data_IF_812795902884
#
_entry.id   IF_812795902884
#
_cell.length_a   1.000
_cell.length_b   1.000
_cell.length_c   1.000
_cell.angle_alpha   90.00
_cell.angle_beta   90.00
_cell.angle_gamma   90.00
#
_symmetry.space_group_name_H-M   'P 1'
#
loop_
_entity.id
_entity.type
_entity.pdbx_description
1 polymer ?
#
# COMPACT_ATOMS: atom_id res chain seq x y z
N UNK A 1 23.98 -34.01 67.08
CA UNK A 1 24.34 -34.88 65.20
C UNK A 1 24.02 -33.24 64.30
N UNK A 2 24.47 -32.61 64.30
CA UNK A 2 24.04 -31.46 63.58
C UNK A 2 25.22 -30.30 62.98
N UNK A 3 26.28 -30.94 61.99
CA UNK A 3 27.39 -30.37 61.26
C UNK A 3 27.32 -31.58 60.16
N UNK A 4 26.35 -31.58 59.20
CA UNK A 4 26.83 -32.06 57.86
C UNK A 4 25.50 -31.27 56.65
N UNK A 5 24.17 -30.15 57.06
CA UNK A 5 23.50 -30.36 56.01
C UNK A 5 23.44 -28.79 55.68
N UNK A 6 24.77 -27.64 55.79
CA UNK A 6 25.01 -26.64 55.28
C UNK A 6 25.75 -26.92 54.21
N UNK A 7 26.36 -28.00 54.12
CA UNK A 7 26.97 -28.17 52.43
C UNK A 7 26.48 -28.54 51.25
N UNK A 8 25.15 -29.49 51.74
CA UNK A 8 24.21 -29.77 50.51
C UNK A 8 23.20 -28.86 49.92
N UNK A 9 22.88 -27.98 51.28
CA UNK A 9 22.02 -26.50 50.57
C UNK A 9 22.47 -25.69 50.19
N UNK A 10 23.82 -25.47 50.49
CA UNK A 10 24.96 -24.47 49.33
C UNK A 10 24.84 -25.17 47.96
N UNK A 11 24.70 -26.35 47.84
CA UNK A 11 25.14 -26.75 46.46
C UNK A 11 23.79 -26.52 45.87
N UNK A 12 22.88 -27.36 46.07
CA UNK A 12 21.31 -26.95 46.07
C UNK A 12 21.15 -25.49 45.70
N UNK A 13 21.08 -24.48 46.60
CA UNK A 13 21.30 -22.94 46.25
C UNK A 13 22.02 -22.52 44.89
N UNK A 14 23.17 -23.06 44.25
CA UNK A 14 24.30 -22.95 43.25
C UNK A 14 23.54 -23.58 42.46
N UNK A 15 22.57 -24.62 42.35
CA UNK A 15 21.98 -25.67 41.05
C UNK A 15 20.88 -24.97 40.90
N UNK A 16 20.18 -24.63 41.91
CA UNK A 16 19.01 -23.62 41.51
C UNK A 16 19.54 -22.13 40.99
N UNK A 17 20.85 -21.52 41.64
CA UNK A 17 20.81 -20.63 40.47
C UNK A 17 21.81 -20.14 38.92
N UNK A 18 21.88 -22.10 39.09
CA UNK A 18 22.42 -21.99 37.52
C UNK A 18 21.42 -22.04 36.31
N UNK A 19 20.39 -22.91 37.04
CA UNK A 19 18.66 -23.21 36.58
C UNK A 19 18.38 -21.92 35.90
N UNK A 20 18.19 -20.89 37.15
CA UNK A 20 17.58 -19.48 37.12
C UNK A 20 18.32 -19.01 35.83
N UNK A 21 19.73 -18.92 35.67
CA UNK A 21 20.86 -18.30 34.32
C UNK A 21 20.70 -19.08 32.93
N UNK A 22 20.10 -19.94 32.96
CA UNK A 22 19.62 -20.84 31.96
C UNK A 22 18.07 -20.59 31.44
N UNK A 23 17.12 -20.08 32.57
CA UNK A 23 16.03 -20.14 31.89
C UNK A 23 15.56 -18.38 31.30
N UNK A 24 17.04 -17.55 31.86
CA UNK A 24 16.53 -16.03 31.60
C UNK A 24 17.04 -15.47 30.34
N UNK A 25 17.07 -16.32 28.81
CA UNK A 25 17.02 -15.98 27.30
C UNK A 25 15.49 -16.08 27.36
N UNK A 26 15.02 -14.36 27.44
CA UNK A 26 13.85 -14.61 26.56
C UNK A 26 14.08 -13.77 25.03
N UNK A 27 13.45 -14.87 24.07
CA UNK A 27 13.11 -14.08 23.09
C UNK A 27 12.81 -13.26 23.24
N UNK A 28 13.75 -11.77 22.13
CA UNK A 28 13.33 -10.24 21.92
C UNK A 28 12.14 -10.69 21.31
N UNK A 29 10.62 -9.33 21.58
CA UNK A 29 9.45 -9.78 20.72
C UNK A 29 9.90 -8.90 19.55
N UNK A 30 9.70 -9.75 18.18
CA UNK A 30 10.01 -8.68 17.14
C UNK A 30 9.56 -7.23 17.17
N UNK A 31 9.84 -6.18 16.82
CA UNK A 31 8.98 -5.00 16.76
C UNK A 31 8.35 -4.84 15.90
N UNK A 32 6.86 -4.54 15.84
CA UNK A 32 6.11 -5.27 15.01
C UNK A 32 6.34 -3.84 13.99
N UNK A 33 6.22 -3.85 13.13
CA UNK A 33 6.68 -2.98 11.56
C UNK A 33 5.07 -2.46 11.24
N UNK A 34 4.24 -1.76 11.11
CA UNK A 34 3.19 -1.40 10.26
C UNK A 34 3.26 -1.55 9.13
N UNK A 35 2.10 -2.64 8.43
CA UNK A 35 1.96 -3.05 7.34
C UNK A 35 1.05 -2.25 6.24
N UNK A 36 1.15 -1.55 5.25
CA UNK A 36 0.41 -0.89 4.22
C UNK A 36 0.27 -1.83 2.92
N UNK A 37 -1.59 -1.78 2.13
CA UNK A 37 -1.76 -2.25 1.23
C UNK A 37 -1.83 -1.45 0.03
N UNK A 38 -1.86 -1.15 -1.01
CA UNK A 38 -1.75 -0.56 -1.94
C UNK A 38 -2.03 -1.19 -3.39
N UNK A 39 -3.60 -0.88 -3.67
CA UNK A 39 -4.36 -1.71 -4.61
C UNK A 39 -4.33 -0.16 -6.27
N UNK A 40 -3.50 -1.12 -7.48
CA UNK A 40 -3.31 -0.20 -8.22
C UNK A 40 -4.07 -0.95 -9.78
N UNK A 41 -5.03 -0.35 -10.15
CA UNK A 41 -5.70 -1.24 -11.22
C UNK A 41 -6.30 -2.51 -10.70
N UNK A 42 -6.59 -2.69 -9.76
CA UNK A 42 -7.00 -3.76 -9.16
C UNK A 42 -5.76 -5.05 -8.95
N UNK A 43 -4.56 -4.67 -8.79
CA UNK A 43 -3.56 -5.46 -8.16
C UNK A 43 -3.22 -4.86 -6.90
N UNK A 44 -3.64 -5.82 -5.97
CA UNK A 44 -3.28 -5.55 -4.65
C UNK A 44 -1.36 -5.98 -3.85
N UNK A 45 -0.84 -4.90 -3.67
CA UNK A 45 0.89 -4.74 -2.96
C UNK A 45 0.96 -4.75 -1.73
N UNK A 46 1.62 -4.91 -1.03
CA UNK A 46 1.66 -4.75 0.61
C UNK A 46 3.11 -4.82 0.79
N UNK A 47 3.09 -3.66 1.46
CA UNK A 47 4.78 -2.67 1.88
C UNK A 47 4.80 -2.40 3.67
N UNK A 48 5.78 -2.90 3.67
CA UNK A 48 6.62 -2.63 5.31
C UNK A 48 6.49 -0.58 5.41
N UNK A 49 6.41 -0.90 6.48
CA UNK A 49 6.46 0.60 6.68
C UNK A 49 7.00 0.84 8.24
N UNK A 50 8.56 0.98 8.23
CA UNK A 50 9.34 0.99 9.07
C UNK A 50 9.82 2.83 9.76
N UNK A 51 8.91 3.73 8.62
CA UNK A 51 8.84 5.05 9.56
C UNK A 51 7.57 5.52 8.86
N UNK A 52 7.17 6.68 9.55
CA UNK A 52 5.73 7.02 9.66
C UNK A 52 5.71 8.39 8.70
N UNK A 53 5.12 8.44 7.29
CA UNK A 53 4.88 8.78 6.31
C UNK A 53 3.87 8.77 5.65
N UNK A 54 3.59 10.24 4.64
CA UNK A 54 2.17 10.41 4.49
C UNK A 54 1.79 9.45 3.24
N UNK A 55 0.62 9.00 2.51
CA UNK A 55 0.41 8.55 1.40
C UNK A 55 1.05 8.61 0.39
N UNK A 56 1.51 10.24 0.09
CA UNK A 56 2.52 11.40 -1.22
C UNK A 56 3.62 10.63 -1.02
N UNK A 57 4.03 10.93 0.16
CA UNK A 57 5.39 10.67 0.24
C UNK A 57 5.76 9.07 -0.28
N UNK A 58 5.19 7.91 1.02
CA UNK A 58 4.86 6.79 0.60
C UNK A 58 4.61 6.29 -0.78
N UNK A 59 4.09 6.68 -1.67
CA UNK A 59 3.61 6.30 -3.21
C UNK A 59 4.86 6.70 -3.86
N UNK A 60 5.36 8.12 -3.52
CA UNK A 60 6.91 8.18 -4.22
C UNK A 60 8.15 7.27 -4.05
N UNK A 61 8.44 7.60 -2.51
CA UNK A 61 9.15 6.21 -2.47
C UNK A 61 9.12 4.72 -3.12
N UNK A 62 7.71 4.71 -3.41
CA UNK A 62 7.84 2.82 -3.82
C UNK A 62 7.76 3.30 -5.73
N UNK A 63 7.74 4.63 -6.11
CA UNK A 63 7.98 4.70 -7.70
C UNK A 63 6.59 4.97 -8.28
N UNK A 64 5.87 4.86 -7.51
CA UNK A 64 4.36 5.48 -8.08
C UNK A 64 4.09 6.63 -8.01
N UNK A 65 4.28 7.50 -9.09
CA UNK A 65 3.67 8.93 -9.43
C UNK A 65 2.35 8.74 -9.94
N UNK A 66 1.48 9.79 -9.00
CA UNK A 66 0.32 10.34 -9.47
C UNK A 66 0.14 11.14 -10.56
N UNK A 67 -0.73 10.63 -11.90
CA UNK A 67 -1.10 11.19 -12.82
C UNK A 67 -1.68 12.90 -12.48
N UNK A 68 -2.21 13.34 -12.94
CA UNK A 68 -3.39 14.60 -12.85
C UNK A 68 -4.87 14.35 -12.22
N UNK A 69 -5.22 13.48 -13.30
CA UNK A 69 -6.79 12.55 -13.47
C UNK A 69 -6.91 11.57 -12.27
N UNK A 70 -5.62 11.01 -12.10
CA UNK A 70 -6.03 9.85 -11.30
C UNK A 70 -6.24 10.39 -10.18
N UNK A 71 -7.31 9.26 -9.12
CA UNK A 71 -7.63 9.27 -7.96
C UNK A 71 -7.10 8.53 -6.94
N UNK A 72 -6.66 9.26 -5.57
CA UNK A 72 -5.97 8.31 -4.71
C UNK A 72 -6.90 8.53 -4.14
N UNK A 73 -6.96 7.30 -2.90
CA UNK A 73 -8.09 7.28 -1.28
C UNK A 73 -6.80 6.46 -0.58
N UNK A 74 -6.32 6.67 0.67
CA UNK A 74 -6.97 8.22 1.33
C UNK A 74 -6.23 9.66 0.44
N UNK A 75 -6.68 10.75 0.92
CA UNK A 75 -5.61 12.01 0.06
C UNK A 75 -4.51 11.70 0.45
N UNK A 76 -3.51 12.39 -0.52
CA UNK A 76 -2.15 12.58 -0.48
C UNK A 76 -1.45 12.96 0.77
N UNK A 77 -2.35 14.16 1.74
CA UNK A 77 -1.55 14.19 3.19
C UNK A 77 -1.50 13.44 4.07
N UNK A 78 -2.89 12.65 3.87
CA UNK A 78 -2.83 11.86 5.58
C UNK A 78 -1.92 10.55 5.83
N UNK A 79 -0.96 10.92 6.76
CA UNK A 79 -0.51 10.19 7.52
C UNK A 79 -0.95 8.60 7.26
N UNK A 80 0.14 7.32 7.27
CA UNK A 80 -0.41 5.98 6.84
C UNK A 80 0.17 5.28 8.49
N UNK A 81 -1.20 4.88 8.79
CA UNK A 81 -1.01 3.73 9.97
C UNK A 81 -0.67 2.44 9.40
N UNK A 82 -0.89 1.73 10.41
CA UNK A 82 -0.64 0.50 10.14
C UNK A 82 -2.31 -0.15 9.68
N UNK A 83 -2.48 -1.30 8.43
CA UNK A 83 -3.12 -1.60 7.68
C UNK A 83 -3.99 -0.77 7.47
N UNK A 84 -3.28 0.36 6.47
CA UNK A 84 -3.99 1.77 5.51
C UNK A 84 -3.82 0.71 4.58
N UNK A 85 -4.78 0.69 4.02
CA UNK A 85 -4.76 0.81 2.25
C UNK A 85 -5.79 1.87 1.49
N UNK A 86 -4.35 1.93 0.82
CA UNK A 86 -4.33 2.90 -0.70
C UNK A 86 -4.78 2.50 -1.50
N UNK A 87 -5.95 2.62 -2.25
CA UNK A 87 -6.42 2.96 -3.31
C UNK A 87 -6.10 4.04 -4.80
N UNK A 88 -5.94 3.20 -5.68
CA UNK A 88 -5.42 4.21 -7.15
C UNK A 88 -6.02 3.83 -8.66
N UNK A 89 -6.71 4.73 -8.67
CA UNK A 89 -7.83 4.67 -9.90
C UNK A 89 -7.03 5.61 -11.32
N UNK A 90 -6.50 5.07 -11.76
CA UNK A 90 -5.79 5.63 -13.30
C UNK A 90 -7.00 6.34 -14.05
N UNK A 91 -6.96 7.18 -14.64
CA UNK A 91 -7.90 8.09 -15.19
C UNK A 91 -7.34 8.10 -16.71
N UNK A 92 -7.80 8.03 -17.78
CA UNK A 92 -6.98 8.15 -19.13
C UNK A 92 -8.61 9.21 -19.61
N UNK A 93 -7.79 10.06 -20.20
CA UNK A 93 -8.58 10.95 -21.37
C UNK A 93 -8.28 10.91 -22.46
N UNK A 94 -8.85 9.75 -23.29
CA UNK A 94 -8.80 10.10 -24.90
C UNK A 94 -9.36 10.32 -25.83
N UNK A 95 -8.91 11.42 -26.93
CA UNK A 95 -10.06 11.52 -28.30
C UNK A 95 -9.89 10.98 -29.17
N UNK A 96 -11.15 10.22 -29.71
CA UNK A 96 -10.84 9.37 -30.91
C UNK A 96 -11.46 10.24 -32.20
N UNK A 97 -10.72 10.37 -33.36
CA UNK A 97 -11.34 11.21 -34.26
C UNK A 97 -11.89 10.25 -35.18
N UNK A 98 -12.74 10.18 -36.08
CA UNK A 98 -13.85 8.99 -37.18
C UNK A 98 -14.23 9.97 -38.11
N UNK A 99 -13.80 8.96 -39.51
CA UNK A 99 -14.19 9.85 -40.71
C UNK A 99 -15.49 8.84 -41.29
N UNK A 100 -16.52 9.97 -41.09
CA UNK A 100 -17.60 9.44 -41.86
C UNK A 100 -18.12 10.01 -43.13
N UNK A 101 -18.61 9.35 -44.37
CA UNK A 101 -18.97 10.02 -45.40
C UNK A 101 -20.36 10.47 -45.18
N UNK A 102 -20.26 11.81 -45.67
CA UNK A 102 -21.43 12.84 -45.08
C UNK A 102 -22.11 12.38 -46.60
N UNK A 103 -23.74 11.99 -47.40
CA UNK A 103 -24.02 12.24 -47.53
C UNK A 103 -24.65 13.76 -48.86
N UNK A 104 -24.62 14.01 -49.72
CA UNK A 104 -25.12 14.94 -50.89
C UNK A 104 -26.81 15.40 -50.54
N UNK A 105 -26.32 16.92 -50.18
CA UNK A 105 -27.72 17.07 -49.98
C UNK A 105 -27.86 18.13 -51.68
N UNK A 106 -29.53 17.55 -51.76
CA UNK A 106 -30.52 17.72 -53.06
C UNK A 106 -30.97 18.98 -52.61
N UNK A 107 -30.15 20.42 -53.55
CA UNK A 107 -31.18 21.41 -53.82
C UNK A 107 -31.18 21.93 -55.30
N UNK A 108 -33.16 22.08 -55.22
CA UNK A 108 -33.89 22.41 -56.70
C UNK A 108 -33.47 23.99 -56.83
N UNK A 109 -33.10 24.07 -57.92
CA UNK A 109 -32.98 26.10 -58.14
C UNK A 109 -33.86 26.31 -59.40
N UNK A 110 -34.68 26.43 -59.65
CA UNK A 110 -35.48 26.74 -60.74
C UNK A 110 -34.92 27.56 -61.85
N UNK A 111 -34.95 27.29 -63.26
CA UNK A 111 -34.21 28.03 -64.56
C UNK A 111 -35.08 28.44 -65.21
N UNK A 112 -35.33 29.18 -65.25
CA UNK A 112 -36.63 30.44 -66.85
C UNK A 112 -36.39 29.90 -68.11
N UNK A 113 -35.82 28.61 -68.33
CA UNK A 113 -35.75 27.93 -69.88
C UNK A 113 -35.63 26.42 -70.06
N UNK A 114 -36.09 25.91 -69.07
CA UNK A 114 -36.12 24.33 -68.85
C UNK A 114 -37.85 24.60 -69.43
N UNK A 115 -37.99 23.72 -70.68
CA UNK A 115 -39.47 23.54 -71.21
C UNK A 115 -39.99 21.92 -70.36
N UNK A 116 -41.22 22.32 -70.55
CA UNK A 116 -42.18 21.28 -69.42
C UNK A 116 -42.13 19.86 -69.90
#
# INVERSE_FOLDING_TARGET
>A
MSFNVLKPTLYLIALAGLLVVLVACQPEEPAQVPIVSVIEGGIERTYELPESRTVDEFLNDIGIERGELDRVSPPGYIQLTDNTRITIVRVEERVDCEVENIPYQQQRIPREGLQP
#
